data_IF_474434198962
#
_entry.id   IF_474434198962
#
_cell.length_a   1.000
_cell.length_b   1.000
_cell.length_c   1.000
_cell.angle_alpha   90.00
_cell.angle_beta   90.00
_cell.angle_gamma   90.00
#
_symmetry.space_group_name_H-M   'P 1'
#
loop_
_entity.id
_entity.type
_entity.pdbx_description
1 polymer ?
#
# COMPACT_ATOMS: atom_id res chain seq x y z
N UNK A 1 9.76 14.57 -4.92
CA UNK A 1 11.00 15.04 -4.63
C UNK A 1 10.82 16.56 -5.23
N UNK A 2 10.53 17.49 -4.84
CA UNK A 2 10.55 18.83 -4.96
C UNK A 2 11.47 19.32 -6.42
N UNK A 3 10.25 20.25 -6.95
CA UNK A 3 11.10 20.78 -8.10
C UNK A 3 12.45 21.84 -8.13
N UNK A 4 12.40 21.92 -6.49
CA UNK A 4 13.77 22.89 -6.27
C UNK A 4 15.11 22.33 -6.31
N UNK A 5 14.94 20.90 -5.81
CA UNK A 5 16.26 19.81 -5.74
C UNK A 5 16.58 19.36 -7.18
N UNK A 6 15.66 18.99 -7.92
CA UNK A 6 15.52 18.40 -9.23
C UNK A 6 16.28 19.93 -10.24
N UNK A 7 15.79 21.30 -9.39
CA UNK A 7 16.58 22.27 -10.10
C UNK A 7 18.01 22.37 -9.87
N UNK A 8 18.17 22.41 -8.79
CA UNK A 8 19.55 22.40 -7.81
C UNK A 8 20.41 21.63 -8.81
N UNK A 9 20.31 20.72 -8.96
CA UNK A 9 21.12 19.40 -9.26
C UNK A 9 20.67 19.09 -10.83
N UNK A 10 20.38 19.79 -11.73
CA UNK A 10 19.96 19.86 -13.34
C UNK A 10 20.84 20.84 -13.38
N UNK A 11 20.58 22.31 -12.96
CA UNK A 11 21.55 23.35 -12.72
C UNK A 11 23.47 22.97 -12.65
N UNK A 12 23.00 22.28 -11.32
CA UNK A 12 24.65 21.76 -11.32
C UNK A 12 25.28 20.36 -11.99
N UNK A 13 24.24 19.63 -12.90
CA UNK A 13 24.86 19.10 -14.00
C UNK A 13 25.14 19.90 -15.12
N UNK A 14 24.74 21.03 -15.57
CA UNK A 14 24.70 21.79 -16.71
C UNK A 14 26.23 22.59 -16.47
N UNK A 15 26.45 22.78 -15.20
CA UNK A 15 27.65 23.94 -14.75
C UNK A 15 28.58 22.50 -14.95
N UNK A 16 28.99 21.54 -14.44
CA UNK A 16 29.86 20.66 -14.15
C UNK A 16 30.24 20.41 -15.69
N UNK A 17 29.45 19.99 -16.72
CA UNK A 17 29.64 19.35 -18.20
C UNK A 17 30.50 20.04 -18.66
N UNK A 18 30.64 21.34 -18.98
CA UNK A 18 31.57 22.37 -19.24
C UNK A 18 32.07 23.24 -18.64
N UNK A 19 33.35 23.33 -19.35
CA UNK A 19 34.26 24.32 -18.81
C UNK A 19 33.84 26.22 -19.85
N UNK A 20 32.20 25.91 -20.14
CA UNK A 20 32.27 26.97 -20.99
C UNK A 20 31.03 27.95 -20.93
N UNK A 21 30.47 27.42 -19.66
CA UNK A 21 29.61 28.20 -18.54
C UNK A 21 29.53 29.42 -17.66
N UNK A 22 31.18 29.55 -17.90
CA UNK A 22 31.65 30.82 -16.34
C UNK A 22 30.68 31.97 -16.92
N UNK A 23 29.48 32.53 -16.68
CA UNK A 23 29.16 33.63 -16.72
C UNK A 23 29.46 35.05 -16.59
N UNK A 24 30.71 34.83 -16.27
CA UNK A 24 31.32 36.07 -16.42
C UNK A 24 32.53 36.18 -17.32
N UNK A 25 33.00 35.00 -17.61
CA UNK A 25 33.47 35.14 -19.32
C UNK A 25 32.97 34.68 -20.71
N UNK A 26 32.25 34.36 -20.61
CA UNK A 26 31.28 34.26 -22.05
C UNK A 26 29.98 33.98 -22.15
N UNK A 27 29.22 35.63 -21.23
CA UNK A 27 27.78 35.67 -21.60
C UNK A 27 26.70 34.97 -22.34
N UNK A 28 27.36 35.21 -23.55
CA UNK A 28 26.73 34.41 -24.84
C UNK A 28 26.66 33.37 -25.17
N UNK A 29 27.36 32.46 -24.90
CA UNK A 29 27.30 31.16 -24.45
C UNK A 29 26.37 30.18 -23.58
N UNK A 30 25.40 30.98 -22.89
CA UNK A 30 24.21 30.56 -21.86
C UNK A 30 23.18 29.67 -23.07
N UNK A 31 23.29 28.68 -23.05
CA UNK A 31 22.01 27.76 -23.51
C UNK A 31 20.60 27.94 -22.80
N UNK A 32 20.66 28.33 -21.75
CA UNK A 32 19.42 28.26 -21.10
C UNK A 32 19.68 29.31 -19.26
N UNK A 33 18.84 30.00 -18.93
CA UNK A 33 18.72 30.51 -17.60
C UNK A 33 18.16 29.55 -16.57
N UNK A 34 19.00 30.00 -15.43
CA UNK A 34 18.47 29.34 -14.40
C UNK A 34 16.73 29.24 -14.28
N UNK A 35 16.18 30.39 -14.14
CA UNK A 35 14.88 31.11 -14.26
C UNK A 35 13.83 30.18 -15.55
N UNK A 36 14.68 30.05 -16.56
CA UNK A 36 14.59 29.63 -18.01
C UNK A 36 13.96 27.98 -17.76
N UNK A 37 15.12 27.33 -16.93
CA UNK A 37 15.25 25.83 -16.54
C UNK A 37 14.00 25.66 -15.48
N UNK A 38 13.54 26.32 -14.41
CA UNK A 38 12.85 26.61 -13.73
C UNK A 38 11.48 26.37 -14.35
N UNK A 39 11.15 27.42 -15.36
CA UNK A 39 10.34 27.74 -16.30
C UNK A 39 9.72 25.82 -16.56
N UNK A 40 10.77 25.82 -17.68
CA UNK A 40 10.74 24.60 -18.35
C UNK A 40 10.12 23.08 -17.33
N UNK A 41 10.71 22.59 -15.88
CA UNK A 41 10.72 21.96 -15.03
C UNK A 41 9.67 22.00 -14.60
N UNK A 42 8.99 23.01 -14.50
CA UNK A 42 7.15 23.50 -13.55
C UNK A 42 6.28 22.58 -15.16
N UNK A 43 6.33 23.20 -16.10
CA UNK A 43 6.01 22.68 -17.50
C UNK A 43 5.65 21.67 -17.85
N UNK A 44 7.31 20.83 -17.66
CA UNK A 44 7.22 19.19 -17.93
C UNK A 44 6.56 18.40 -16.48
N UNK A 45 6.64 19.32 -15.61
CA UNK A 45 6.01 18.07 -14.18
C UNK A 45 4.30 18.31 -14.68
N UNK A 46 3.70 19.07 -15.22
CA UNK A 46 2.70 19.13 -15.42
C UNK A 46 1.91 18.73 -16.53
N UNK A 47 2.88 18.42 -17.64
CA UNK A 47 2.75 17.66 -19.05
C UNK A 47 2.49 16.06 -18.30
N UNK A 48 3.65 16.06 -17.09
CA UNK A 48 4.28 14.21 -17.24
C UNK A 48 2.44 14.22 -16.29
N UNK A 49 2.43 15.05 -15.15
CA UNK A 49 1.01 14.73 -14.48
C UNK A 49 0.08 14.11 -15.43
N UNK A 50 -0.34 15.22 -16.36
CA UNK A 50 -1.45 15.33 -17.16
C UNK A 50 -1.58 14.25 -17.76
N UNK A 51 -0.21 13.79 -18.47
CA UNK A 51 0.06 12.27 -19.24
C UNK A 51 -0.11 11.11 -18.07
N UNK A 52 0.46 10.60 -16.74
CA UNK A 52 -0.31 9.75 -15.71
C UNK A 52 -1.32 9.73 -15.17
N UNK A 53 -2.15 10.95 -15.32
CA UNK A 53 -3.71 11.01 -14.51
C UNK A 53 -4.33 10.17 -15.99
N UNK A 54 -3.99 10.14 -16.98
CA UNK A 54 -4.97 9.40 -17.86
C UNK A 54 -6.36 9.90 -18.71
N UNK A 55 -6.79 10.88 -17.94
CA UNK A 55 -8.05 11.53 -17.35
C UNK A 55 -8.48 10.94 -17.03
N UNK A 56 -8.37 9.95 -15.57
CA UNK A 56 -9.11 9.16 -15.02
C UNK A 56 -9.17 10.01 -13.44
N UNK A 57 -10.38 10.14 -13.33
CA UNK A 57 -10.92 11.06 -12.16
C UNK A 57 -10.96 10.24 -11.01
N UNK A 58 -10.03 9.96 -10.02
CA UNK A 58 -9.84 9.14 -8.63
C UNK A 58 -10.46 9.23 -7.83
N UNK A 59 -11.29 8.68 -6.67
CA UNK A 59 -11.73 8.95 -5.60
C UNK A 59 -11.51 8.03 -4.47
N UNK A 60 -11.62 8.49 -3.53
CA UNK A 60 -11.36 7.79 -2.25
C UNK A 60 -12.45 7.05 -1.96
N UNK A 61 -12.15 5.34 -1.34
CA UNK A 61 -13.49 5.12 -0.54
C UNK A 61 -13.02 4.62 0.21
N UNK A 62 -14.36 5.17 1.59
CA UNK A 62 -13.87 5.27 2.80
C UNK A 62 -14.87 4.46 3.66
N UNK A 63 -13.98 3.86 5.25
CA UNK A 63 -15.19 3.57 5.56
C UNK A 63 -16.25 4.20 6.58
N UNK A 64 -17.27 3.80 6.54
CA UNK A 64 -18.80 4.83 7.08
C UNK A 64 -18.53 5.69 8.19
N UNK A 65 -18.16 4.82 9.24
CA UNK A 65 -17.96 5.09 10.94
C UNK A 65 -16.95 5.89 11.24
N UNK A 66 -15.25 5.80 10.89
CA UNK A 66 -13.68 6.25 11.23
C UNK A 66 -14.27 7.28 9.94
N UNK A 67 -14.45 7.27 8.76
CA UNK A 67 -13.79 8.12 7.63
C UNK A 67 -12.52 7.73 7.04
N UNK A 68 -12.04 6.41 7.73
CA UNK A 68 -10.73 6.15 7.00
C UNK A 68 -10.72 5.66 5.64
N UNK A 69 -9.82 5.95 4.93
CA UNK A 69 -9.59 5.51 3.56
C UNK A 69 -9.38 4.17 3.13
N UNK A 70 -10.22 3.14 2.68
CA UNK A 70 -10.05 1.87 2.60
C UNK A 70 -9.10 1.83 1.29
N UNK A 71 -9.58 2.80 0.07
CA UNK A 71 -9.05 2.33 -1.13
C UNK A 71 -9.28 3.54 -2.18
N UNK A 72 -9.54 3.16 -3.59
CA UNK A 72 -9.33 4.57 -4.42
C UNK A 72 -10.65 3.65 -5.78
N UNK A 73 -11.27 4.34 -6.00
CA UNK A 73 -11.98 4.08 -7.12
C UNK A 73 -12.46 5.09 -8.28
N UNK A 74 -12.72 4.71 -9.64
CA UNK A 74 -13.14 5.67 -10.50
C UNK A 74 -14.29 5.38 -11.65
N UNK A 75 -14.86 5.94 -11.46
CA UNK A 75 -16.20 5.80 -12.53
C UNK A 75 -16.26 5.15 -13.96
N UNK A 76 -16.38 3.84 -14.77
CA UNK A 76 -16.08 3.57 -15.33
C UNK A 76 -15.26 2.66 -15.32
N UNK A 77 -15.01 1.49 -16.52
CA UNK A 77 -13.99 0.18 -16.56
C UNK A 77 -12.65 0.69 -17.57
N UNK A 78 -11.33 1.20 -16.82
CA UNK A 78 -10.12 1.45 -17.04
C UNK A 78 -9.17 0.58 -16.96
N UNK A 79 -8.45 0.39 -17.86
CA UNK A 79 -7.27 -0.72 -18.06
C UNK A 79 -6.56 -0.13 -16.69
N UNK A 80 -6.18 -1.42 -16.00
CA UNK A 80 -5.41 -1.72 -14.46
C UNK A 80 -4.37 -0.87 -14.79
N UNK A 81 -3.51 -1.16 -15.88
CA UNK A 81 -2.11 -0.12 -15.44
C UNK A 81 -2.30 1.35 -15.46
N UNK A 82 -3.14 1.47 -16.25
CA UNK A 82 -3.53 3.04 -16.70
C UNK A 82 -4.48 4.04 -14.72
N UNK A 83 -5.44 3.02 -14.54
CA UNK A 83 -6.03 2.99 -13.23
C UNK A 83 -5.06 3.24 -12.09
N UNK A 84 -3.90 2.11 -11.76
CA UNK A 84 -2.93 2.55 -10.94
C UNK A 84 -1.89 3.54 -11.02
N UNK A 85 -1.22 3.84 -11.97
CA UNK A 85 -0.56 5.04 -12.40
C UNK A 85 -1.55 6.33 -12.04
N UNK A 86 -3.12 6.66 -12.41
CA UNK A 86 -3.85 7.65 -11.93
C UNK A 86 -4.12 7.66 -10.69
N UNK A 87 -4.28 6.67 -10.07
CA UNK A 87 -3.98 6.86 -8.01
C UNK A 87 -2.71 6.95 -7.66
N UNK A 88 -1.54 6.43 -7.92
CA UNK A 88 -0.54 6.78 -7.26
C UNK A 88 0.06 8.00 -7.83
N UNK A 89 -0.52 8.70 -8.69
CA UNK A 89 -0.42 10.10 -9.47
C UNK A 89 -1.39 11.40 -8.28
N UNK A 90 -2.37 10.58 -8.26
CA UNK A 90 -3.54 10.92 -7.26
C UNK A 90 -2.67 11.20 -5.44
N UNK A 91 -2.65 10.25 -5.23
CA UNK A 91 -2.59 10.05 -3.96
C UNK A 91 -0.62 10.36 -3.59
N UNK A 92 0.01 10.71 -4.56
CA UNK A 92 1.73 11.01 -4.43
C UNK A 92 2.15 9.89 -3.76
N UNK A 93 1.78 8.00 -4.14
CA UNK A 93 2.31 7.79 -3.20
C UNK A 93 3.43 6.97 -3.33
N UNK A 94 4.63 6.73 -2.68
CA UNK A 94 6.23 5.90 -2.81
C UNK A 94 5.80 4.08 -3.53
N UNK A 95 6.19 3.65 -4.22
CA UNK A 95 5.93 2.50 -4.39
C UNK A 95 6.92 1.70 -3.32
N UNK A 96 7.84 1.73 -2.39
CA UNK A 96 8.47 1.45 -1.76
C UNK A 96 7.88 1.39 -0.14
N UNK A 97 7.72 2.85 0.72
CA UNK A 97 7.55 2.64 1.69
C UNK A 97 5.67 3.77 1.99
N UNK A 98 4.98 3.37 1.05
CA UNK A 98 3.95 4.16 0.68
C UNK A 98 2.28 3.05 0.51
N UNK A 99 1.93 2.36 1.62
CA UNK A 99 1.16 1.57 2.08
C UNK A 99 0.19 2.09 0.92
N UNK A 100 -0.39 3.10 0.23
CA UNK A 100 -1.26 4.03 -0.49
C UNK A 100 -1.01 3.27 -1.89
N UNK A 101 0.25 2.75 -2.65
CA UNK A 101 0.76 2.53 -3.47
C UNK A 101 0.33 1.22 -4.78
N UNK A 102 -0.40 1.78 -5.39
CA UNK A 102 -1.33 0.38 -6.13
C UNK A 102 -0.58 -0.12 -7.09
N UNK A 103 -0.65 -1.38 -7.31
CA UNK A 103 -0.28 -2.11 -8.43
C UNK A 103 -1.45 -2.36 -9.46
N UNK A 104 -0.91 -2.97 -10.23
CA UNK A 104 -2.36 -3.29 -12.06
C UNK A 104 -2.79 -4.66 -10.90
N UNK A 105 -2.34 -5.61 -10.45
CA UNK A 105 -2.75 -6.74 -10.07
C UNK A 105 -3.89 -6.26 -8.50
N UNK A 106 -3.67 -5.04 -8.05
CA UNK A 106 -4.53 -4.64 -6.80
C UNK A 106 -5.92 -4.47 -7.51
N UNK A 107 -6.04 -4.03 -8.77
CA UNK A 107 -7.28 -3.10 -9.33
C UNK A 107 -8.11 -4.37 -10.08
N UNK A 108 -9.13 -3.98 -9.37
CA UNK A 108 -10.80 -4.84 -10.08
C UNK A 108 -11.60 -4.11 -11.04
N UNK A 109 -12.29 -4.82 -11.78
CA UNK A 109 -13.40 -4.00 -12.53
C UNK A 109 -14.66 -4.44 -12.13
N UNK A 110 -15.41 -3.80 -11.32
CA UNK A 110 -16.67 -4.12 -10.73
C UNK A 110 -17.56 -2.98 -10.80
N UNK A 111 -18.98 -3.78 -11.00
CA UNK A 111 -20.35 -2.69 -11.26
C UNK A 111 -20.76 -2.57 -9.79
N UNK A 112 -21.63 -1.56 -9.22
CA UNK A 112 -21.31 -0.38 -7.95
C UNK A 112 -22.98 -0.15 -8.33
N UNK A 113 -23.23 -0.27 -7.27
CA UNK A 113 -24.83 1.03 -7.06
C UNK A 113 -24.59 2.12 -5.84
N UNK A 114 -24.93 3.04 -5.78
CA UNK A 114 -25.17 4.03 -4.52
C UNK A 114 -26.33 3.70 -3.68
N UNK A 115 -26.57 3.69 -2.40
CA UNK A 115 -27.63 3.02 -1.78
C UNK A 115 -27.45 4.01 -0.69
N UNK A 116 -28.34 5.24 0.06
CA UNK A 116 -28.59 5.97 0.82
C UNK A 116 -28.19 5.52 2.18
N UNK A 117 -27.35 5.71 2.87
CA UNK A 117 -27.59 5.39 4.84
C UNK A 117 -29.14 6.26 5.40
N UNK A 118 -29.25 5.01 5.64
CA UNK A 118 -30.76 4.95 6.62
C UNK A 118 -30.36 6.30 7.70
N UNK A 119 -30.61 7.22 8.28
CA UNK A 119 -30.57 8.23 9.69
C UNK A 119 -29.94 9.32 8.75
N UNK A 120 -28.73 9.81 7.86
CA UNK A 120 -28.01 10.51 7.45
C UNK A 120 -28.06 11.17 6.20
N UNK A 121 -28.98 12.45 6.52
CA UNK A 121 -28.83 13.51 5.35
C UNK A 121 -27.74 13.28 3.87
N UNK A 122 -27.30 12.96 3.08
CA UNK A 122 -26.55 12.93 1.97
C UNK A 122 -25.74 11.61 2.20
N UNK A 123 -25.47 11.21 2.99
CA UNK A 123 -24.47 9.79 3.41
C UNK A 123 -24.90 9.00 2.09
N UNK A 124 -23.82 8.22 1.37
CA UNK A 124 -24.34 7.06 0.29
C UNK A 124 -23.14 6.01 0.57
N UNK A 125 -23.61 4.82 0.65
CA UNK A 125 -22.68 3.72 0.38
C UNK A 125 -22.66 3.24 -0.75
N UNK A 126 -21.85 2.40 -1.30
CA UNK A 126 -21.46 1.73 -2.74
C UNK A 126 -21.58 0.20 -2.26
N UNK A 127 -22.34 -0.24 -3.05
CA UNK A 127 -22.77 -1.85 -3.29
C UNK A 127 -22.54 -2.68 -4.11
N UNK A 128 -22.17 -3.48 -4.36
CA UNK A 128 -21.96 -4.27 -5.53
C UNK A 128 -23.19 -4.93 -6.35
N UNK A 129 -23.32 -4.91 -7.60
CA UNK A 129 -24.59 -4.88 -8.26
C UNK A 129 -24.37 -5.26 -9.64
N UNK A 130 -25.26 -6.18 -10.29
CA UNK A 130 -25.28 -6.82 -10.93
C UNK A 130 -24.88 -6.05 -12.74
N UNK A 131 -24.40 -6.08 -13.29
CA UNK A 131 -24.16 -5.44 -14.85
C UNK A 131 -25.80 -5.10 -15.12
N UNK A 132 -25.90 -3.77 -15.80
CA UNK A 132 -27.09 -3.52 -16.71
C UNK A 132 -28.63 -3.54 -15.11
N UNK A 133 -27.78 -3.79 -14.42
CA UNK A 133 -29.25 -3.20 -13.40
C UNK A 133 -29.54 -2.06 -13.19
N UNK A 134 -30.79 -1.93 -12.35
CA UNK A 134 -31.50 -0.10 -12.38
C UNK A 134 -30.23 0.04 -11.16
N UNK A 135 -29.70 1.80 -11.67
CA UNK A 135 -28.58 2.27 -11.06
C UNK A 135 -27.36 1.74 -10.84
N UNK A 136 -27.15 1.00 -11.45
CA UNK A 136 -25.69 0.10 -11.53
C UNK A 136 -24.61 1.13 -12.39
N UNK A 137 -23.85 1.17 -12.02
CA UNK A 137 -22.71 1.67 -13.01
C UNK A 137 -21.43 1.14 -12.99
N UNK A 138 -20.41 0.83 -13.91
CA UNK A 138 -19.43 0.49 -14.02
C UNK A 138 -18.03 1.12 -13.22
N UNK A 139 -17.33 0.51 -12.52
CA UNK A 139 -16.61 1.11 -11.53
C UNK A 139 -14.98 0.42 -12.18
N UNK A 140 -13.66 1.02 -11.51
CA UNK A 140 -12.66 0.25 -11.48
C UNK A 140 -12.26 0.66 -10.30
N UNK A 141 -11.63 -0.33 -9.06
CA UNK A 141 -11.60 -0.02 -8.33
C UNK A 141 -10.14 -0.93 -7.41
N UNK A 142 -9.33 0.17 -6.10
CA UNK A 142 -8.75 -1.18 -5.46
C UNK A 142 -8.60 -1.02 -4.17
N UNK A 143 -8.61 -1.80 -2.86
CA UNK A 143 -8.86 -1.62 -1.90
C UNK A 143 -7.27 -1.79 -0.68
N UNK A 144 -6.48 -1.38 -1.45
CA UNK A 144 -4.85 -2.00 -1.25
C UNK A 144 -4.65 -1.34 0.12
N UNK A 145 -5.22 -0.15 0.65
CA UNK A 145 -4.88 0.41 1.67
C UNK A 145 -5.49 -0.81 3.00
N UNK A 146 -6.97 -1.48 3.08
CA UNK A 146 -7.49 -2.54 3.55
C UNK A 146 -6.94 -3.68 3.88
N UNK A 147 -6.29 -3.94 2.33
CA UNK A 147 -5.66 -5.45 1.96
C UNK A 147 -4.25 -5.26 2.94
N UNK A 148 -3.64 -4.31 2.94
CA UNK A 148 -2.54 -4.18 3.71
C UNK A 148 -2.57 -4.60 5.33
N UNK A 149 -3.71 -3.28 5.92
CA UNK A 149 -3.82 -3.56 7.15
C UNK A 149 -4.24 -5.16 7.68
N UNK A 150 -5.07 -5.27 7.15
CA UNK A 150 -5.57 -6.86 6.72
C UNK A 150 -4.25 -7.98 6.65
N UNK A 151 -3.20 -7.89 6.46
CA UNK A 151 -2.30 -8.24 6.17
C UNK A 151 -0.98 -8.25 7.14
N UNK A 152 -0.94 -6.85 7.56
CA UNK A 152 -0.31 -6.76 8.58
C UNK A 152 -1.17 -7.35 10.03
N UNK A 153 -1.96 -7.45 10.03
CA UNK A 153 -3.07 -7.58 11.24
C UNK A 153 -2.48 -9.05 11.58
N UNK A 154 -2.95 -10.04 10.28
CA UNK A 154 -2.59 -11.43 10.15
C UNK A 154 -1.45 -11.62 10.61
N UNK A 155 -0.37 -11.05 10.32
CA UNK A 155 1.47 -11.23 10.28
C UNK A 155 1.39 -11.14 11.93
N UNK A 156 0.54 -9.88 12.88
CA UNK A 156 0.89 -9.84 13.80
C UNK A 156 0.31 -11.25 15.07
N UNK A 157 -0.96 -11.30 14.35
CA UNK A 157 -1.21 -12.60 15.05
C UNK A 157 -0.65 -13.80 14.92
N UNK A 158 -0.42 -14.27 13.41
CA UNK A 158 1.06 -15.38 13.40
C UNK A 158 1.57 -15.19 14.41
N UNK A 159 2.50 -13.89 14.27
CA UNK A 159 3.90 -13.91 15.57
C UNK A 159 3.21 -14.18 17.03
N UNK A 160 1.62 -13.33 17.24
CA UNK A 160 1.84 -13.73 18.57
C UNK A 160 1.60 -15.08 19.12
N UNK A 161 0.87 -16.24 18.43
CA UNK A 161 0.74 -17.36 17.96
C UNK A 161 2.14 -18.18 18.40
N UNK A 162 2.59 -17.51 16.81
CA UNK A 162 4.58 -18.33 17.24
C UNK A 162 5.35 -18.35 18.39
N UNK A 163 5.10 -17.15 19.20
CA UNK A 163 5.60 -16.50 20.59
C UNK A 163 5.32 -17.34 21.80
N UNK A 164 3.67 -17.76 21.55
CA UNK A 164 3.25 -18.28 22.80
C UNK A 164 3.64 -19.87 22.47
N UNK A 165 3.84 -20.19 21.60
CA UNK A 165 4.46 -21.52 21.17
C UNK A 165 5.69 -22.01 21.59
N UNK A 166 6.14 -21.44 21.37
CA UNK A 166 7.51 -20.77 21.56
C UNK A 166 7.88 -21.19 23.40
N UNK A 167 7.02 -19.91 23.64
CA UNK A 167 7.25 -19.75 25.37
C UNK A 167 6.71 -20.95 26.33
N UNK A 168 5.64 -22.11 25.87
CA UNK A 168 5.07 -23.10 25.90
C UNK A 168 6.08 -24.49 25.75
N UNK A 169 6.81 -24.17 24.62
CA UNK A 169 7.36 -25.34 24.14
C UNK A 169 8.85 -25.18 25.19
N UNK A 170 9.67 -23.91 25.31
CA UNK A 170 10.69 -23.36 26.56
C UNK A 170 10.08 -23.90 28.01
N UNK A 171 8.87 -23.38 28.38
CA UNK A 171 8.40 -23.97 29.53
C UNK A 171 8.49 -25.23 30.08
N UNK A 172 7.70 -26.34 28.98
CA UNK A 172 8.10 -27.62 28.88
C UNK A 172 8.88 -28.47 29.22
N UNK A 173 10.14 -27.47 28.18
CA UNK A 173 11.78 -28.18 28.05
C UNK A 173 12.17 -28.09 29.55
N UNK A 174 11.88 -26.92 30.38
CA UNK A 174 12.64 -26.43 31.75
C UNK A 174 11.48 -27.62 32.86
N UNK A 175 10.43 -28.05 32.70
CA UNK A 175 9.52 -28.58 33.45
C UNK A 175 10.38 -29.90 33.72
N UNK A 176 10.42 -30.86 32.25
CA UNK A 176 11.00 -31.73 31.90
C UNK A 176 12.39 -32.34 32.60
N UNK A 177 13.38 -30.65 32.61
CA UNK A 177 14.45 -30.83 32.92
C UNK A 177 14.94 -30.55 34.42
N UNK A 178 13.55 -30.24 35.18
CA UNK A 178 13.56 -30.56 36.66
C UNK A 178 13.08 -31.77 37.14
N UNK A 179 12.16 -32.17 36.55
CA UNK A 179 11.97 -33.64 36.65
C UNK A 179 12.99 -34.62 36.70
N UNK A 180 13.43 -34.38 35.27
CA UNK A 180 15.03 -34.88 35.05
C UNK A 180 15.93 -35.22 36.37
N UNK A 181 16.21 -34.22 37.10
CA UNK A 181 16.85 -34.31 38.22
C UNK A 181 15.72 -34.88 39.34
N UNK A 182 14.98 -34.46 39.65
CA UNK A 182 14.30 -34.80 40.86
C UNK A 182 13.73 -36.27 40.84
N UNK A 183 13.23 -36.64 39.88
CA UNK A 183 12.46 -38.39 39.50
C UNK A 183 12.17 -38.29 37.79
N UNK A 184 13.41 -38.71 36.96
CA UNK A 184 13.65 -39.45 36.03
C UNK A 184 12.87 -39.80 35.59
N UNK A 185 12.15 -41.09 36.23
CA UNK A 185 10.77 -41.78 35.39
C UNK A 185 9.54 -40.63 35.26
N UNK A 186 9.59 -39.77 36.17
CA UNK A 186 8.15 -38.85 36.27
C UNK A 186 8.30 -37.81 35.34
N UNK A 187 9.83 -37.62 34.50
CA UNK A 187 9.57 -36.80 32.87
C UNK A 187 9.30 -37.99 31.93
N UNK A 188 9.52 -38.62 31.81
CA UNK A 188 9.10 -40.02 31.10
C UNK A 188 7.63 -40.15 31.28
N UNK A 189 7.08 -40.46 32.04
CA UNK A 189 5.61 -40.77 31.58
C UNK A 189 5.04 -39.37 31.82
N UNK A 190 5.64 -37.73 31.80
CA UNK A 190 4.81 -36.90 31.39
C UNK A 190 4.82 -36.60 30.05
N UNK A 191 6.34 -37.02 29.28
CA UNK A 191 6.13 -37.08 27.76
C UNK A 191 5.44 -38.11 27.20
N UNK A 192 5.35 -39.38 27.59
CA UNK A 192 4.22 -40.30 27.16
C UNK A 192 2.90 -39.52 27.28
N UNK A 193 2.52 -38.93 28.25
CA UNK A 193 1.26 -38.54 28.31
C UNK A 193 1.26 -37.74 27.17
N UNK A 194 1.89 -36.31 27.09
CA UNK A 194 1.49 -35.71 26.05
C UNK A 194 1.56 -35.94 24.96
N UNK A 195 2.37 -36.72 24.61
CA UNK A 195 2.40 -37.72 23.22
C UNK A 195 1.09 -38.77 22.76
N UNK A 196 0.49 -38.90 23.84
CA UNK A 196 -0.65 -39.92 23.70
C UNK A 196 -1.78 -39.16 23.62
N UNK A 197 -1.90 -37.99 24.03
CA UNK A 197 -3.03 -36.41 24.13
C UNK A 197 -2.62 -36.00 22.82
N UNK A 198 -1.62 -36.06 22.34
CA UNK A 198 -1.01 -35.24 20.76
C UNK A 198 -1.82 -35.86 19.92
N UNK A 199 -1.87 -37.19 19.66
CA UNK A 199 -2.12 -38.28 19.03
C UNK A 199 -3.84 -38.34 18.66
N UNK A 200 -4.90 -37.83 19.97
CA UNK A 200 -5.86 -37.93 20.05
C UNK A 200 -6.52 -36.78 19.55
N UNK A 201 -5.88 -35.91 19.20
CA UNK A 201 -6.23 -34.18 18.79
C UNK A 201 -6.09 -33.91 17.80
N UNK A 202 -4.79 -34.04 17.09
CA UNK A 202 -4.92 -34.64 15.48
C UNK A 202 -5.25 -35.31 14.65
N UNK A 203 -6.70 -36.28 15.02
CA UNK A 203 -7.16 -37.22 14.41
C UNK A 203 -8.81 -36.85 14.41
N UNK A 204 -8.97 -35.13 14.52
CA UNK A 204 -10.29 -34.51 14.56
C UNK A 204 -10.55 -33.72 13.77
#
# INVERSE_FOLDING_TARGET
MSIEILLDKAWQELCDNDGRTSAAEHPDMRLISRDELSRFLVDASFKWKEARNHGISIEESRELDSGSVMGFFARGHYDRHKFAEACNEYTGADPYYDRRYVRPDDCRQEWWRTVPVSGEPGAVSYHNAEPHSRGAFAVTVTNVVDDHERKQTQRWIDSHHKGRAAGFAEGLNWALRQLDRINAEAGDELLRRYREHDKKSGAA
#
